data_IF_157907602032
#
_entry.id   IF_157907602032
#
_cell.length_a   1.000
_cell.length_b   1.000
_cell.length_c   1.000
_cell.angle_alpha   90.00
_cell.angle_beta   90.00
_cell.angle_gamma   90.00
#
_symmetry.space_group_name_H-M   'P 1'
#
loop_
_entity.id
_entity.type
_entity.pdbx_description
1 polymer ?
#
# COMPACT_ATOMS: atom_id res chain seq x y z
N UNK A 1 90.54 15.55 41.03
CA UNK A 1 91.24 15.30 40.15
C UNK A 1 90.56 14.29 38.84
N UNK A 2 90.88 14.15 37.71
CA UNK A 2 90.46 15.10 36.49
C UNK A 2 89.67 15.19 35.69
N UNK A 3 88.95 16.32 35.31
CA UNK A 3 89.18 17.11 34.16
C UNK A 3 89.43 15.80 33.06
N UNK A 4 88.49 16.03 32.00
CA UNK A 4 88.55 16.66 30.74
C UNK A 4 87.31 16.64 29.50
N UNK A 5 86.76 17.64 29.32
CA UNK A 5 85.69 17.78 28.37
C UNK A 5 86.65 17.42 27.00
N UNK A 6 85.53 17.77 25.74
CA UNK A 6 86.04 17.54 24.52
C UNK A 6 85.72 16.37 23.96
N UNK A 7 84.21 16.52 22.80
CA UNK A 7 84.09 17.18 21.77
C UNK A 7 82.12 17.50 21.09
N UNK A 8 81.70 18.39 21.42
CA UNK A 8 80.69 19.03 19.94
C UNK A 8 80.03 17.98 19.06
N UNK A 9 78.58 17.97 19.50
CA UNK A 9 77.87 18.20 18.49
C UNK A 9 77.68 17.74 16.78
N UNK A 10 76.73 16.87 16.96
CA UNK A 10 75.68 17.12 15.83
C UNK A 10 74.64 15.69 15.87
N UNK A 11 73.61 15.25 15.29
CA UNK A 11 72.22 16.59 14.66
C UNK A 11 71.27 15.26 15.12
N UNK A 12 69.91 15.71 15.17
CA UNK A 12 68.70 15.64 14.32
C UNK A 12 67.75 14.13 15.26
N UNK A 13 67.22 14.55 15.71
CA UNK A 13 65.17 13.96 15.19
C UNK A 13 65.17 12.44 15.63
N UNK A 14 64.28 12.07 16.78
CA UNK A 14 63.00 12.13 16.20
C UNK A 14 62.59 11.72 17.14
N UNK A 15 61.09 12.18 18.18
CA UNK A 15 60.77 11.75 19.23
C UNK A 15 59.36 11.47 18.43
N UNK A 16 59.17 9.80 19.45
CA UNK A 16 58.08 9.59 19.07
C UNK A 16 57.54 9.57 20.32
N UNK A 17 56.15 10.32 20.90
CA UNK A 17 54.73 9.25 21.25
C UNK A 17 53.56 9.05 20.67
N UNK A 18 53.50 7.64 20.89
CA UNK A 18 52.12 7.15 20.88
C UNK A 18 50.80 8.06 20.84
N UNK A 19 50.59 8.54 20.07
CA UNK A 19 48.99 9.26 19.85
C UNK A 19 47.99 8.18 19.45
N UNK A 20 47.30 8.17 20.75
CA UNK A 20 45.80 7.23 20.51
C UNK A 20 45.46 7.65 19.10
N UNK A 21 44.64 6.82 17.96
CA UNK A 21 44.42 7.26 16.73
C UNK A 21 42.94 6.90 17.39
N UNK A 22 42.19 8.23 17.78
CA UNK A 22 40.51 8.45 17.56
C UNK A 22 40.41 8.34 16.26
N UNK A 23 39.43 7.14 15.98
CA UNK A 23 39.45 6.90 14.62
C UNK A 23 37.52 8.45 14.80
N UNK A 24 38.25 9.08 14.18
CA UNK A 24 36.53 10.30 13.42
C UNK A 24 36.28 9.65 12.26
N UNK A 25 35.25 9.03 13.23
CA UNK A 25 34.08 8.58 11.92
C UNK A 25 33.35 9.90 11.35
N UNK A 26 34.24 10.53 10.64
CA UNK A 26 34.03 11.83 9.81
C UNK A 26 32.55 11.18 8.61
N UNK A 27 31.72 11.73 8.94
CA UNK A 27 30.42 10.87 8.43
C UNK A 27 30.25 11.04 6.88
N UNK A 28 30.46 9.95 6.51
CA UNK A 28 29.76 9.63 5.19
C UNK A 28 28.48 10.21 5.32
N UNK A 29 27.86 11.11 4.83
CA UNK A 29 26.35 11.95 4.59
C UNK A 29 26.17 11.12 3.49
N UNK A 30 25.02 10.18 4.03
CA UNK A 30 24.50 9.47 2.85
C UNK A 30 23.81 10.06 1.60
N UNK A 31 25.09 10.48 0.61
CA UNK A 31 24.55 10.72 -0.76
C UNK A 31 22.89 9.92 -0.76
N UNK A 32 22.00 10.08 -0.60
CA UNK A 32 20.57 9.51 -0.69
C UNK A 32 20.93 9.11 -2.62
N UNK A 33 20.59 7.80 -2.45
CA UNK A 33 20.49 7.25 -3.80
C UNK A 33 19.45 8.34 -4.53
N UNK A 34 19.44 9.06 -5.28
CA UNK A 34 18.42 9.18 -6.34
C UNK A 34 18.70 8.60 -7.48
N UNK A 35 17.24 7.57 -7.20
CA UNK A 35 17.11 6.55 -8.35
C UNK A 35 17.36 5.24 -8.17
N UNK A 36 16.33 4.58 -7.12
CA UNK A 36 16.32 2.80 -7.43
C UNK A 36 15.31 2.76 -8.84
N UNK A 37 16.38 2.59 -10.04
CA UNK A 37 15.29 2.63 -10.75
C UNK A 37 15.02 1.20 -11.19
N UNK A 38 15.03 0.60 -10.16
CA UNK A 38 13.95 -0.73 -10.73
C UNK A 38 12.77 -1.07 -9.77
N UNK A 39 12.51 -0.51 -8.75
CA UNK A 39 10.98 -0.52 -7.94
C UNK A 39 10.19 0.04 -8.78
N UNK A 40 9.16 -0.93 -8.65
CA UNK A 40 7.42 -0.87 -9.82
C UNK A 40 7.32 -0.11 -8.57
N UNK A 41 6.54 0.61 -9.29
CA UNK A 41 5.34 1.86 -7.87
C UNK A 41 4.09 1.37 -8.78
N UNK A 42 2.76 0.77 -7.84
CA UNK A 42 1.64 0.81 -8.11
C UNK A 42 0.91 1.33 -8.47
N UNK A 43 -0.93 1.37 -9.03
CA UNK A 43 -1.18 2.82 -8.94
C UNK A 43 -2.05 2.68 -7.42
N UNK A 44 -2.89 3.73 -7.20
CA UNK A 44 -3.16 3.87 -5.89
C UNK A 44 -4.76 3.67 -5.83
N UNK A 45 -5.40 2.83 -5.30
CA UNK A 45 -7.09 2.03 -4.90
C UNK A 45 -7.65 2.73 -3.74
N UNK A 46 -8.24 3.04 -4.11
CA UNK A 46 -9.57 4.26 -2.85
C UNK A 46 -10.54 3.31 -2.34
N UNK A 47 -11.33 2.78 -1.16
CA UNK A 47 -12.30 2.23 -1.10
C UNK A 47 -13.00 3.34 -0.01
N UNK A 48 -14.36 3.28 -0.45
CA UNK A 48 -14.86 4.20 0.53
C UNK A 48 -16.86 3.46 0.20
N UNK A 49 -16.81 3.13 1.96
CA UNK A 49 -18.07 2.79 1.82
C UNK A 49 -18.97 4.33 2.58
N UNK A 50 -20.36 4.60 2.01
CA UNK A 50 -21.48 5.61 2.63
C UNK A 50 -22.80 5.33 2.37
N UNK A 51 -23.32 5.80 2.80
CA UNK A 51 -25.04 5.72 2.82
C UNK A 51 -25.50 4.26 1.81
N UNK A 52 -25.05 3.07 2.30
CA UNK A 52 -25.38 1.96 1.55
C UNK A 52 -25.00 1.78 0.24
N UNK A 53 -23.96 2.52 0.22
CA UNK A 53 -23.18 2.30 -0.98
C UNK A 53 -21.53 2.18 -0.97
N UNK A 54 -20.68 1.07 -1.68
CA UNK A 54 -19.49 1.12 -1.91
C UNK A 54 -18.96 1.45 -3.47
N UNK A 55 -17.88 2.88 -2.92
CA UNK A 55 -17.24 2.77 -4.14
C UNK A 55 -15.79 1.79 -3.66
N UNK A 56 -15.11 1.59 -5.33
CA UNK A 56 -13.66 1.60 -5.31
C UNK A 56 -13.32 2.23 -6.41
N UNK A 57 -12.35 2.59 -6.27
CA UNK A 57 -12.02 3.57 -7.19
C UNK A 57 -10.42 2.93 -7.22
N UNK A 58 -9.62 3.07 -8.93
CA UNK A 58 -8.40 3.13 -8.29
C UNK A 58 -7.59 3.76 -10.09
N UNK A 59 -6.81 4.60 -9.78
CA UNK A 59 -5.98 4.18 -10.91
C UNK A 59 -5.19 3.76 -11.96
N UNK A 60 -4.72 4.52 -12.76
CA UNK A 60 -3.95 3.79 -14.16
C UNK A 60 -2.53 3.50 -13.91
N UNK A 61 -1.89 4.52 -13.31
CA UNK A 61 -0.58 4.61 -13.19
C UNK A 61 0.02 3.48 -13.30
N UNK A 62 1.39 3.12 -14.17
CA UNK A 62 2.17 2.29 -13.06
C UNK A 62 3.49 2.69 -13.72
N UNK A 63 3.84 2.87 -12.53
CA UNK A 63 5.63 3.20 -12.68
C UNK A 63 7.10 2.50 -12.83
N UNK A 64 7.73 2.61 -13.34
CA UNK A 64 9.16 1.82 -12.47
C UNK A 64 10.38 2.57 -12.74
N UNK A 65 10.79 3.01 -11.58
CA UNK A 65 11.41 3.90 -11.52
C UNK A 65 10.93 5.52 -11.26
N UNK A 66 11.54 6.16 -12.12
CA UNK A 66 10.76 7.69 -12.59
C UNK A 66 10.07 7.52 -14.20
N UNK A 67 9.56 6.66 -14.14
CA UNK A 67 9.28 6.29 -15.83
C UNK A 67 8.19 5.90 -15.93
N UNK A 68 7.03 5.85 -16.40
CA UNK A 68 5.17 5.85 -16.52
C UNK A 68 5.21 4.70 -17.67
N UNK A 69 5.40 3.29 -17.44
CA UNK A 69 5.29 2.48 -18.33
C UNK A 69 3.76 2.15 -18.37
N UNK A 70 2.79 2.57 -17.64
CA UNK A 70 1.55 2.30 -18.14
C UNK A 70 0.56 3.20 -17.67
N UNK A 71 0.12 3.70 -18.40
CA UNK A 71 -1.33 5.04 -17.98
C UNK A 71 -2.74 4.56 -17.10
N UNK A 72 -2.83 3.38 -17.82
CA UNK A 72 -4.77 3.17 -17.58
C UNK A 72 -4.41 1.25 -17.62
N UNK A 73 -3.67 1.34 -16.30
CA UNK A 73 -4.14 -0.42 -15.62
C UNK A 73 -5.55 0.16 -15.18
N UNK A 74 -5.76 -1.63 -15.25
CA UNK A 74 -7.04 -1.51 -14.44
C UNK A 74 -7.00 -2.62 -13.39
N UNK A 75 -6.98 -2.37 -11.74
CA UNK A 75 -6.65 -3.49 -11.13
C UNK A 75 -7.97 -3.17 -9.39
N UNK A 76 -8.82 -2.49 -10.68
CA UNK A 76 -10.32 -2.77 -9.57
C UNK A 76 -11.02 -3.86 -10.34
N UNK A 77 -11.85 -4.81 -9.71
CA UNK A 77 -13.01 -5.28 -10.73
C UNK A 77 -14.15 -5.82 -9.74
N UNK A 78 -15.12 -6.18 -10.23
CA UNK A 78 -16.03 -6.55 -9.66
C UNK A 78 -16.09 -8.43 -9.84
N UNK A 79 -16.37 -9.16 -8.74
CA UNK A 79 -15.96 -10.35 -8.49
C UNK A 79 -17.73 -10.78 -8.23
N UNK A 80 -18.23 -11.40 -8.84
CA UNK A 80 -19.75 -12.12 -9.16
C UNK A 80 -20.50 -10.96 -8.76
N UNK A 81 -21.93 -10.69 -8.39
CA UNK A 81 -22.56 -9.66 -8.44
C UNK A 81 -22.56 -8.61 -7.34
N UNK A 82 -21.80 -9.18 -5.87
CA UNK A 82 -22.38 -8.06 -4.76
C UNK A 82 -20.71 -7.86 -3.72
N UNK A 83 -19.50 -8.41 -4.81
CA UNK A 83 -18.00 -7.81 -3.84
C UNK A 83 -17.74 -7.01 -5.37
N UNK A 84 -16.96 -6.25 -4.57
CA UNK A 84 -15.94 -5.10 -5.60
C UNK A 84 -14.37 -6.14 -4.82
N UNK A 85 -13.23 -5.81 -5.67
CA UNK A 85 -11.73 -5.83 -4.96
C UNK A 85 -10.74 -5.66 -5.91
N UNK A 86 -9.85 -4.66 -5.06
CA UNK A 86 -9.04 -3.62 -6.06
C UNK A 86 -7.46 -4.20 -5.30
N UNK A 87 -6.04 -4.42 -6.28
CA UNK A 87 -5.13 -4.57 -5.69
C UNK A 87 -3.69 -3.47 -6.07
N UNK A 88 -2.94 -3.43 -4.88
CA UNK A 88 -2.10 -2.55 -5.17
C UNK A 88 -0.80 -3.88 -5.31
N UNK A 89 0.15 -3.61 -6.82
CA UNK A 89 1.13 -4.84 -6.82
C UNK A 89 1.27 -5.12 -8.39
N UNK A 90 1.88 -6.02 -8.43
CA UNK A 90 2.07 -6.62 -9.90
C UNK A 90 0.85 -7.11 -10.48
N UNK A 91 0.81 -7.01 -11.82
CA UNK A 91 -1.18 -7.84 -12.31
C UNK A 91 -0.69 -9.57 -12.61
N UNK A 92 0.24 -9.69 -12.57
CA UNK A 92 0.33 -11.35 -12.20
C UNK A 92 -0.30 -12.13 -10.90
N UNK A 93 0.14 -11.14 -10.24
CA UNK A 93 -0.09 -11.60 -8.43
C UNK A 93 -1.56 -11.58 -8.68
N UNK A 94 -2.07 -9.97 -9.03
CA UNK A 94 -3.49 -10.01 -8.80
C UNK A 94 -4.71 -11.10 -9.62
N UNK A 95 -3.81 -11.67 -10.59
CA UNK A 95 -4.84 -12.44 -11.22
C UNK A 95 -5.28 -13.86 -10.16
N UNK A 96 -3.87 -14.12 -10.33
CA UNK A 96 -3.81 -15.19 -8.97
C UNK A 96 -4.32 -15.72 -7.74
N UNK A 97 -4.56 -14.03 -6.97
CA UNK A 97 -4.86 -13.60 -5.47
C UNK A 97 -6.51 -13.69 -5.44
N UNK A 98 -7.07 -13.21 -7.02
CA UNK A 98 -8.78 -13.33 -7.31
C UNK A 98 -8.66 -14.69 -7.68
N UNK A 99 -8.42 -15.42 -8.16
CA UNK A 99 -8.87 -16.83 -8.83
C UNK A 99 -8.86 -17.26 -7.55
N UNK A 100 -8.02 -17.15 -6.75
CA UNK A 100 -8.16 -17.93 -5.07
C UNK A 100 -9.05 -17.59 -4.15
N UNK A 101 -9.16 -15.94 -4.18
CA UNK A 101 -10.30 -15.17 -3.68
C UNK A 101 -11.88 -16.03 -3.92
N UNK A 102 -12.04 -15.71 -5.54
CA UNK A 102 -13.08 -16.50 -5.97
C UNK A 102 -13.43 -17.93 -5.69
N UNK A 103 -12.49 -18.34 -5.76
CA UNK A 103 -12.49 -19.79 -4.95
C UNK A 103 -12.67 -20.39 -3.40
N UNK A 104 -12.17 -19.21 -2.62
CA UNK A 104 -12.68 -19.27 -1.34
C UNK A 104 -14.62 -18.65 -1.31
N UNK A 105 -14.79 -17.58 -1.74
CA UNK A 105 -16.16 -17.17 -2.23
C UNK A 105 -17.29 -18.33 -2.76
N UNK A 106 -16.84 -19.25 -3.07
CA UNK A 106 -17.97 -20.50 -3.83
C UNK A 106 -17.37 -21.73 -2.60
N UNK A 107 -16.73 -21.52 -1.94
CA UNK A 107 -16.57 -22.41 -0.96
C UNK A 107 -17.37 -22.14 -0.07
N UNK A 108 -17.20 -20.67 0.19
CA UNK A 108 -17.69 -20.54 1.78
C UNK A 108 -18.74 -18.83 1.44
N UNK A 109 -20.46 -19.52 0.74
CA UNK A 109 -20.94 -18.47 -0.33
C UNK A 109 -21.74 -17.68 1.34
N UNK A 110 -21.75 -16.17 0.66
CA UNK A 110 -22.79 -15.27 1.62
C UNK A 110 -21.45 -14.70 2.49
N UNK A 111 -20.07 -15.30 3.01
CA UNK A 111 -19.26 -15.24 4.37
C UNK A 111 -18.23 -14.79 3.80
N UNK A 112 -17.96 -13.19 3.56
CA UNK A 112 -17.12 -12.66 2.75
C UNK A 112 -15.56 -12.82 3.54
N UNK A 113 -16.17 -12.29 4.89
CA UNK A 113 -15.01 -12.40 6.53
C UNK A 113 -14.10 -13.63 6.50
N UNK A 114 -14.55 -14.97 6.56
CA UNK A 114 -14.61 -16.47 6.32
C UNK A 114 -13.63 -16.39 5.16
N UNK A 115 -14.33 -15.89 4.27
CA UNK A 115 -13.10 -16.48 2.60
C UNK A 115 -12.24 -15.12 3.22
N UNK A 116 -11.91 -14.26 3.70
CA UNK A 116 -11.13 -13.08 2.99
C UNK A 116 -9.87 -14.13 4.02
N UNK A 117 -10.61 -14.40 5.41
CA UNK A 117 -9.44 -15.05 6.50
C UNK A 117 -8.59 -16.57 5.53
N UNK A 118 -9.95 -17.30 5.59
CA UNK A 118 -9.37 -18.67 4.60
C UNK A 118 -8.35 -17.88 3.37
N UNK A 119 -8.41 -16.82 2.99
CA UNK A 119 -7.54 -16.91 2.09
C UNK A 119 -6.20 -16.00 2.50
N UNK A 120 -6.07 -15.13 3.54
CA UNK A 120 -5.29 -14.79 4.21
C UNK A 120 -4.24 -15.94 4.53
N UNK A 121 -4.71 -17.11 5.37
CA UNK A 121 -4.06 -18.49 5.67
C UNK A 121 -3.25 -19.14 4.49
N UNK A 122 -3.81 -19.32 3.33
CA UNK A 122 -3.56 -19.62 2.17
C UNK A 122 -2.68 -19.37 1.29
N UNK A 123 -2.49 -17.31 1.44
CA UNK A 123 -1.63 -16.45 1.13
C UNK A 123 -0.13 -16.82 1.78
N UNK A 124 -0.30 -16.68 3.75
CA UNK A 124 0.94 -16.62 4.18
C UNK A 124 1.61 -18.09 4.09
N UNK A 125 0.78 -19.22 3.53
CA UNK A 125 1.37 -20.53 3.72
C UNK A 125 1.99 -21.03 2.38
N UNK A 126 1.82 -20.33 1.57
CA UNK A 126 2.08 -20.24 -0.14
C UNK A 126 3.44 -20.01 0.35
N UNK A 127 4.62 -20.73 -0.30
CA UNK A 127 6.03 -20.39 -0.31
C UNK A 127 6.28 -18.87 -1.22
N UNK A 128 5.17 -18.95 -2.91
CA UNK A 128 5.73 -18.14 -3.51
C UNK A 128 4.61 -16.80 -2.90
N UNK A 129 3.58 -17.14 -2.66
CA UNK A 129 2.54 -15.62 -2.31
C UNK A 129 3.05 -14.92 -1.26
N UNK A 130 4.16 -15.67 -0.25
CA UNK A 130 4.40 -14.76 0.70
C UNK A 130 5.12 -13.98 0.74
N UNK A 131 5.95 -13.87 -0.49
CA UNK A 131 6.80 -12.88 -0.69
C UNK A 131 6.33 -11.69 -1.41
N UNK A 132 5.06 -11.75 -2.25
CA UNK A 132 4.44 -10.65 -3.10
C UNK A 132 4.61 -9.35 -1.58
N UNK A 133 4.74 -8.04 -2.17
CA UNK A 133 4.68 -7.02 -1.25
C UNK A 133 3.52 -6.64 -1.41
N UNK A 134 2.19 -7.11 -2.16
CA UNK A 134 0.90 -6.83 -3.14
C UNK A 134 -0.10 -7.03 -1.36
N UNK A 135 -1.01 -5.87 -1.78
CA UNK A 135 -2.06 -5.56 -0.67
C UNK A 135 -3.27 -5.81 -1.47
N UNK A 136 -4.25 -6.67 -1.42
CA UNK A 136 -6.04 -6.50 -1.87
C UNK A 136 -6.84 -6.18 -0.70
N UNK A 137 -7.59 -5.41 -1.75
CA UNK A 137 -9.04 -4.65 -0.66
C UNK A 137 -10.39 -5.54 -1.34
N UNK A 138 -10.93 -6.00 -0.55
CA UNK A 138 -12.03 -6.42 -0.67
C UNK A 138 -13.25 -6.23 -0.38
N UNK A 139 -14.41 -5.79 -0.78
CA UNK A 139 -15.77 -5.20 -0.02
C UNK A 139 -16.71 -5.86 -0.75
N UNK A 140 -18.12 -5.95 -0.27
CA UNK A 140 -19.62 -6.56 -0.21
C UNK A 140 -19.67 -5.27 0.15
N UNK A 141 -21.38 -4.70 0.69
CA UNK A 141 -21.93 -3.74 1.05
C UNK A 141 -22.32 -3.19 2.23
N UNK A 142 -21.57 -4.61 3.40
CA UNK A 142 -21.45 -4.58 4.77
C UNK A 142 -20.42 -4.58 5.51
N UNK A 143 -19.42 -4.86 4.73
CA UNK A 143 -17.81 -4.74 5.31
C UNK A 143 -16.92 -4.67 4.53
N UNK A 144 -15.88 -4.43 4.63
CA UNK A 144 -14.00 -4.25 3.95
C UNK A 144 -13.16 -4.63 4.19
N UNK A 145 -12.29 -5.41 3.95
CA UNK A 145 -11.18 -6.07 4.11
C UNK A 145 -9.87 -5.45 3.53
N UNK A 146 -8.84 -5.05 4.11
CA UNK A 146 -7.81 -4.87 3.65
C UNK A 146 -6.67 -7.00 3.80
N UNK A 147 -6.42 -7.33 3.23
CA UNK A 147 -5.24 -8.82 3.07
C UNK A 147 -4.36 -8.35 2.32
N UNK A 148 -3.29 -8.86 3.55
CA UNK A 148 -2.07 -8.87 3.24
C UNK A 148 -1.15 -10.06 3.11
N UNK A 149 0.17 -10.03 2.36
CA UNK A 149 0.75 -11.62 2.26
C UNK A 149 1.31 -12.10 3.52
N UNK A 150 1.87 -11.35 4.38
CA UNK A 150 1.69 -11.80 6.19
C UNK A 150 0.25 -12.41 6.82
N UNK A 151 -0.78 -12.63 6.33
CA UNK A 151 -1.80 -13.19 6.50
C UNK A 151 -3.01 -12.17 7.65
N UNK A 152 -2.66 -10.62 7.22
CA UNK A 152 -3.75 -9.98 7.85
C UNK A 152 -4.50 -9.87 7.32
N UNK A 153 -6.05 -9.86 7.95
CA UNK A 153 -7.03 -9.51 7.46
C UNK A 153 -7.95 -7.85 8.28
N UNK A 154 -7.82 -7.24 7.77
CA UNK A 154 -8.00 -5.67 8.84
C UNK A 154 -9.27 -4.91 7.92
N UNK A 155 -10.17 -4.88 8.73
CA UNK A 155 -11.65 -4.22 8.73
C UNK A 155 -11.12 -2.31 9.02
N UNK A 156 -11.23 -1.17 8.19
CA UNK A 156 -11.35 -0.46 9.05
C UNK A 156 -12.39 0.08 9.76
N UNK A 157 -12.48 1.40 10.50
CA UNK A 157 -13.66 1.47 11.66
C UNK A 157 -14.71 2.48 10.53
N UNK A 158 -13.82 3.29 9.87
CA UNK A 158 -14.34 4.19 9.19
C UNK A 158 -15.17 4.23 7.85
N UNK A 159 -14.66 2.20 7.22
CA UNK A 159 -15.15 2.16 5.68
C UNK A 159 -14.66 2.58 5.08
N UNK A 160 -13.05 3.91 4.80
CA UNK A 160 -12.31 3.79 4.26
C UNK A 160 -10.92 3.37 4.09
N UNK A 161 -10.86 2.92 3.11
CA UNK A 161 -9.28 1.77 2.31
C UNK A 161 -8.38 2.57 1.59
N UNK A 162 -7.37 3.09 1.93
CA UNK A 162 -6.53 3.34 0.86
C UNK A 162 -5.12 2.62 0.67
N UNK A 163 -5.11 2.37 -0.53
CA UNK A 163 -4.26 1.50 -0.83
C UNK A 163 -2.95 1.93 -1.88
N UNK A 164 -1.20 1.12 -2.27
CA UNK A 164 -0.90 1.87 -3.24
C UNK A 164 -0.31 3.13 -2.95
N UNK A 165 0.77 3.49 -4.15
CA UNK A 165 1.43 4.48 -3.16
C UNK A 165 1.41 6.21 -3.33
N UNK A 166 -0.12 6.24 -3.35
CA UNK A 166 -1.15 7.22 -3.29
C UNK A 166 -2.10 6.88 -2.53
N UNK A 167 -2.13 5.95 -1.62
CA UNK A 167 -3.43 5.37 -1.35
C UNK A 167 -3.58 6.16 0.12
N UNK A 168 -2.49 7.07 1.45
CA UNK A 168 -2.56 7.59 2.27
C UNK A 168 -3.29 9.45 2.15
N UNK A 169 -2.56 9.64 0.69
CA UNK A 169 -3.19 10.98 0.44
C UNK A 169 -4.87 10.89 -0.30
N UNK A 170 -4.97 9.83 -0.58
CA UNK A 170 -6.55 9.13 -1.25
C UNK A 170 -7.39 9.11 0.17
N UNK A 171 -6.69 8.33 1.49
CA UNK A 171 -6.69 7.80 2.48
C UNK A 171 -7.79 9.55 3.48
N UNK A 172 -6.45 10.21 3.47
CA UNK A 172 -6.84 10.95 4.23
C UNK A 172 -7.87 12.13 3.40
N UNK A 173 -7.88 12.60 2.55
CA UNK A 173 -8.53 13.08 1.66
C UNK A 173 -10.26 12.72 2.04
N UNK A 174 -10.21 11.00 2.02
CA UNK A 174 -11.76 10.82 2.06
C UNK A 174 -12.19 10.49 3.22
N UNK A 175 -11.10 10.57 4.34
CA UNK A 175 -11.59 10.97 5.71
C UNK A 175 -11.80 12.30 5.79
N UNK A 176 -11.30 13.30 5.41
CA UNK A 176 -11.89 14.62 5.31
C UNK A 176 -13.31 14.99 4.57
N UNK A 177 -13.79 14.20 3.82
CA UNK A 177 -15.05 14.62 3.15
C UNK A 177 -15.69 13.90 3.49
N UNK A 178 -15.78 12.72 4.27
CA UNK A 178 -16.59 10.99 4.81
C UNK A 178 -17.97 11.95 5.73
N UNK A 179 -17.74 13.33 6.14
CA UNK A 179 -18.99 13.77 6.75
C UNK A 179 -19.77 14.88 5.99
N UNK A 180 -19.02 15.05 5.51
CA UNK A 180 -20.39 16.18 4.21
C UNK A 180 -21.54 15.81 3.69
N UNK A 181 -22.17 16.30 3.27
CA UNK A 181 -22.98 15.94 2.38
C UNK A 181 -23.00 15.68 0.81
N UNK A 182 -21.85 14.28 0.52
CA UNK A 182 -21.71 13.55 -0.50
C UNK A 182 -21.79 12.27 -0.69
N UNK A 183 -22.12 12.12 -1.85
CA UNK A 183 -21.97 10.44 -2.29
C UNK A 183 -20.91 10.24 -2.17
N UNK A 184 -20.52 8.56 -2.01
CA UNK A 184 -19.75 7.48 -2.41
C UNK A 184 -18.66 7.88 -3.35
N UNK A 185 -18.66 7.68 -4.51
CA UNK A 185 -18.40 8.10 -5.59
C UNK A 185 -18.03 9.43 -5.84
N UNK A 186 -18.62 10.40 -5.45
CA UNK A 186 -18.43 11.80 -5.45
C UNK A 186 -16.56 12.22 -4.53
N UNK A 187 -16.98 11.38 -3.12
CA UNK A 187 -16.07 11.37 -2.32
C UNK A 187 -14.38 11.06 -2.73
N UNK A 188 -14.67 9.36 -3.08
CA UNK A 188 -13.79 9.04 -3.99
C UNK A 188 -12.98 9.57 -5.15
N UNK A 189 -13.95 9.91 -5.68
CA UNK A 189 -13.25 10.87 -6.95
C UNK A 189 -12.35 12.01 -6.53
N UNK A 190 -13.21 13.20 -6.02
CA UNK A 190 -12.21 14.38 -4.97
C UNK A 190 -11.03 13.70 -4.39
N UNK A 191 -10.95 12.90 -3.75
CA UNK A 191 -10.30 12.13 -2.90
C UNK A 191 -9.10 11.62 -3.82
N UNK A 192 -9.26 10.95 -5.16
CA UNK A 192 -8.31 10.19 -6.11
C UNK A 192 -7.88 11.31 -6.99
N UNK A 193 -8.39 12.82 -7.28
CA UNK A 193 -7.71 13.64 -7.78
C UNK A 193 -6.67 14.60 -6.92
N UNK A 194 -6.83 14.94 -5.44
CA UNK A 194 -6.08 15.03 -4.33
C UNK A 194 -4.85 14.44 -4.35
N UNK A 195 -5.06 12.71 -4.62
CA UNK A 195 -4.07 12.23 -4.39
C UNK A 195 -2.99 12.29 -5.52
N UNK A 196 -3.81 12.62 -7.07
CA UNK A 196 -3.30 12.82 -8.17
C UNK A 196 -2.25 14.09 -8.16
N UNK A 197 -2.80 15.39 -7.41
CA UNK A 197 -2.40 16.38 -7.82
C UNK A 197 -0.68 16.14 -6.64
N UNK A 198 -0.59 15.52 -6.22
CA UNK A 198 0.55 15.43 -4.84
C UNK A 198 1.29 14.47 -5.44
N UNK A 199 1.00 12.80 -5.85
CA UNK A 199 1.60 11.61 -6.03
C UNK A 199 2.26 11.89 -7.20
N UNK A 200 3.16 11.68 -7.24
CA UNK A 200 3.66 11.66 -8.41
C UNK A 200 3.78 10.21 -9.35
N UNK A 201 3.42 8.90 -8.48
CA UNK A 201 3.02 7.72 -8.96
C UNK A 201 1.18 8.01 -9.24
N UNK A 202 0.66 8.60 -8.77
CA UNK A 202 -0.80 8.78 -9.14
C UNK A 202 -1.28 9.61 -10.01
N UNK A 203 -2.00 9.23 -11.30
CA UNK A 203 -2.42 10.04 -12.39
C UNK A 203 -3.94 9.80 -12.01
N UNK A 204 -4.85 11.17 -13.41
CA UNK A 204 -6.06 11.40 -12.98
C UNK A 204 -7.24 10.33 -13.41
N UNK A 205 -6.44 9.21 -14.17
CA UNK A 205 -7.20 8.30 -14.94
C UNK A 205 -7.67 6.88 -14.19
N UNK A 206 -8.93 7.33 -13.82
CA UNK A 206 -9.35 6.14 -12.60
C UNK A 206 -10.24 5.18 -13.42
N UNK A 207 -10.62 4.37 -12.75
CA UNK A 207 -11.52 3.30 -13.28
C UNK A 207 -12.33 2.89 -11.83
N UNK A 208 -13.59 3.09 -11.80
CA UNK A 208 -15.06 2.78 -10.70
C UNK A 208 -15.23 1.64 -10.40
N UNK A 209 -15.56 0.98 -9.53
CA UNK A 209 -16.47 -0.19 -9.41
C UNK A 209 -17.35 -0.02 -8.49
N UNK A 210 -18.91 0.36 -8.29
CA UNK A 210 -19.87 0.61 -7.18
C UNK A 210 -20.53 -0.67 -7.11
N UNK A 211 -20.98 -0.71 -5.66
CA UNK A 211 -22.06 -1.55 -4.89
C UNK A 211 -23.21 -0.92 -4.43
N UNK A 212 -23.74 -0.93 -4.58
CA UNK A 212 -25.20 -0.13 -4.54
C UNK A 212 -26.77 -1.43 -3.70
N UNK A 213 -27.22 -1.20 -2.82
CA UNK A 213 -28.11 -2.57 -2.44
C UNK A 213 -29.41 -2.45 -3.24
N UNK A 214 -29.73 -2.79 -3.81
CA UNK A 214 -30.84 -3.43 -4.48
C UNK A 214 -32.17 -3.13 -3.85
N UNK A 215 -33.06 -2.75 -4.93
CA UNK A 215 -34.42 -2.16 -4.32
C UNK A 215 -34.89 -3.31 -3.60
N UNK A 216 -34.46 -4.37 -4.08
CA UNK A 216 -35.59 -5.96 -3.08
C UNK A 216 -34.88 -6.03 -1.86
N UNK A 217 -34.04 -5.97 -1.43
CA UNK A 217 -33.26 -6.60 -0.32
C UNK A 217 -34.18 -5.74 0.70
N UNK A 218 -34.55 -4.63 0.88
CA UNK A 218 -35.79 -3.86 2.06
C UNK A 218 -36.27 -4.40 2.28
N UNK A 219 -37.15 -5.66 1.87
CA UNK A 219 -38.59 -6.52 2.22
C UNK A 219 -38.08 -7.12 3.44
N UNK A 220 -37.27 -8.06 2.34
CA UNK A 220 -36.63 -9.11 3.37
C UNK A 220 -36.29 -9.45 4.73
N UNK A 221 -35.51 -7.69 5.02
CA UNK A 221 -34.68 -7.45 5.94
C UNK A 221 -36.24 -6.89 7.40
N UNK A 222 -37.39 -6.80 6.89
CA UNK A 222 -38.49 -6.42 7.49
C UNK A 222 -39.14 -7.88 8.20
N UNK A 223 -38.93 -9.00 7.36
CA UNK A 223 -39.75 -9.57 7.59
C UNK A 223 -39.61 -10.52 8.97
N UNK A 224 -37.58 -10.69 8.54
CA UNK A 224 -37.00 -11.17 10.06
C UNK A 224 -36.72 -10.66 11.28
N UNK A 225 -37.58 -9.37 10.99
CA UNK A 225 -37.67 -8.89 12.65
C UNK A 225 -39.20 -8.71 13.45
N UNK A 226 -40.30 -9.23 12.62
CA UNK A 226 -41.37 -9.62 13.32
C UNK A 226 -41.55 -11.13 13.98
#
# INVERSE_FOLDING_TARGET
MLLRSLFRTASNACASPLVAATSLKTGITQISHFSDARTMHGTTILCVRKGGKVCLIGDGQVSLGHTVVKANAKKVRRIGEHIVAGFAGSTADAFTLMERLEAKLDEYPGQLTRSCVELAKDWRTDKYLRRLEAILIVSDLKQSYTLTGNGDVLEPNDGIIGIGSGGTYALAAARALIDQDLDAETIARKSMQIAADICVYTNGNVVVEMLEKGKDDGEKDKENKK
#
